data_IF_817670816329
#
_entry.id   IF_817670816329
#
_cell.length_a   1.000
_cell.length_b   1.000
_cell.length_c   1.000
_cell.angle_alpha   90.00
_cell.angle_beta   90.00
_cell.angle_gamma   90.00
#
_symmetry.space_group_name_H-M   'P 1'
#
loop_
_entity.id
_entity.type
_entity.pdbx_description
1 polymer ?
#
# COMPACT_ATOMS: atom_id res chain seq x y z
N UNK A 1 -2.64 -13.67 30.94
CA UNK A 1 -1.32 -14.20 30.97
C UNK A 1 0.29 -13.17 31.43
N UNK A 2 1.20 -13.63 32.10
CA UNK A 2 2.70 -12.98 31.62
C UNK A 2 3.07 -13.19 31.21
N UNK A 3 4.31 -12.41 30.64
CA UNK A 3 5.70 -12.79 29.91
C UNK A 3 6.45 -13.95 29.43
N UNK A 4 6.31 -14.25 30.47
CA UNK A 4 6.90 -15.85 30.60
C UNK A 4 6.31 -16.43 30.21
N UNK A 5 4.75 -17.04 30.59
CA UNK A 5 4.02 -17.67 29.67
C UNK A 5 4.35 -17.75 28.06
N UNK A 6 3.77 -16.45 27.64
CA UNK A 6 3.81 -16.23 26.01
C UNK A 6 5.24 -16.62 25.75
N UNK A 7 6.50 -16.57 26.23
CA UNK A 7 7.76 -16.87 25.80
C UNK A 7 8.06 -18.56 26.11
N UNK A 8 7.66 -18.68 27.08
CA UNK A 8 7.63 -20.54 27.28
C UNK A 8 6.64 -21.43 26.17
N UNK A 9 5.26 -20.94 25.81
CA UNK A 9 4.28 -20.81 24.94
C UNK A 9 5.32 -20.54 23.30
N UNK A 10 5.95 -20.24 23.30
CA UNK A 10 6.56 -19.74 22.23
C UNK A 10 4.83 -18.91 20.86
N UNK A 11 3.99 -17.90 21.89
CA UNK A 11 3.01 -18.09 21.28
C UNK A 11 3.50 -16.65 20.02
N UNK A 12 4.54 -16.00 20.34
CA UNK A 12 4.98 -15.42 19.04
C UNK A 12 5.27 -15.99 18.05
N UNK A 13 5.89 -16.95 17.74
CA UNK A 13 6.02 -17.76 16.71
C UNK A 13 4.75 -18.10 16.02
N UNK A 14 3.30 -18.37 16.63
CA UNK A 14 2.32 -18.85 16.50
C UNK A 14 1.47 -17.28 15.83
N UNK A 15 1.83 -15.74 16.08
CA UNK A 15 1.56 -14.77 15.77
C UNK A 15 2.59 -14.15 14.87
N UNK A 16 3.57 -14.77 14.70
CA UNK A 16 4.20 -14.66 13.48
C UNK A 16 3.87 -15.14 11.74
N UNK A 17 3.70 -16.72 12.36
CA UNK A 17 3.17 -17.51 10.92
C UNK A 17 1.50 -17.25 10.74
N UNK A 18 0.93 -16.52 11.79
CA UNK A 18 -0.44 -15.61 11.66
C UNK A 18 -0.71 -14.68 10.72
N UNK A 19 0.15 -13.80 11.20
CA UNK A 19 0.64 -12.80 10.19
C UNK A 19 1.36 -13.00 8.67
N UNK A 20 1.78 -14.09 8.13
CA UNK A 20 2.06 -14.48 7.34
C UNK A 20 0.63 -14.75 5.63
N UNK A 21 -0.53 -14.79 6.58
CA UNK A 21 -1.31 -14.96 6.05
C UNK A 21 -2.64 -13.73 5.60
N UNK A 22 -1.99 -12.42 6.28
CA UNK A 22 -2.90 -11.13 6.41
C UNK A 22 -2.20 -10.76 5.26
N UNK A 23 -3.62 -9.94 4.04
CA UNK A 23 -3.35 -9.41 3.30
C UNK A 23 -2.65 -8.31 3.02
N UNK A 24 -2.95 -6.94 4.04
CA UNK A 24 -2.51 -5.67 4.26
C UNK A 24 -1.00 -5.88 5.50
N UNK A 25 -0.16 -4.51 5.53
CA UNK A 25 0.29 -4.25 6.43
C UNK A 25 -0.60 -3.80 7.82
N UNK A 26 -1.97 -3.27 8.34
CA UNK A 26 -2.63 -3.13 8.67
C UNK A 26 -3.13 -4.47 9.73
N UNK A 27 -3.07 -5.43 9.00
CA UNK A 27 -3.88 -6.58 9.36
C UNK A 27 -2.63 -7.82 9.81
N UNK A 28 -1.34 -7.15 9.67
CA UNK A 28 -0.59 -7.80 10.30
C UNK A 28 0.14 -7.08 11.05
N UNK A 29 -0.25 -5.66 11.17
CA UNK A 29 0.29 -5.40 12.44
C UNK A 29 -1.20 -5.77 13.94
N UNK A 30 -2.01 -6.45 13.37
CA UNK A 30 -3.25 -6.56 14.23
C UNK A 30 -2.54 -7.78 14.42
N UNK A 31 -2.65 -8.98 13.48
CA UNK A 31 -2.34 -10.36 14.10
C UNK A 31 -0.83 -10.52 15.10
N UNK A 32 0.11 -9.18 14.86
CA UNK A 32 1.35 -9.58 15.63
C UNK A 32 0.92 -9.17 17.23
N UNK A 33 -0.15 -8.24 17.30
CA UNK A 33 -0.73 -7.36 18.89
C UNK A 33 -2.00 -8.24 19.37
N UNK A 34 -1.95 -9.47 18.89
CA UNK A 34 -2.99 -9.89 19.21
C UNK A 34 -2.70 -10.82 20.91
N UNK A 35 -3.98 -10.31 21.87
CA UNK A 35 -3.54 -11.44 22.90
C UNK A 35 -4.96 -12.29 23.65
N UNK A 36 -4.47 -13.31 24.30
CA UNK A 36 -6.40 -13.94 24.79
C UNK A 36 -6.96 -13.03 25.61
N UNK A 37 -8.03 -13.09 25.02
CA UNK A 37 -9.01 -12.60 25.94
C UNK A 37 -9.71 -13.03 27.08
N UNK A 38 -10.19 -12.37 28.10
CA UNK A 38 -11.13 -13.25 28.53
C UNK A 38 -12.47 -12.75 29.26
N UNK A 39 -13.00 -11.96 28.22
CA UNK A 39 -14.51 -11.28 28.03
C UNK A 39 -15.00 -12.98 27.34
N UNK A 40 -16.11 -12.88 27.77
CA UNK A 40 -16.67 -14.25 27.09
C UNK A 40 -17.30 -13.61 25.09
N UNK A 41 -17.66 -12.29 25.79
CA UNK A 41 -18.83 -12.14 24.47
C UNK A 41 -17.56 -11.78 23.54
N UNK A 42 -16.21 -11.13 23.45
CA UNK A 42 -15.15 -11.19 23.05
C UNK A 42 -14.61 -12.07 22.34
N UNK A 43 -14.76 -13.55 23.02
CA UNK A 43 -14.05 -14.65 22.76
C UNK A 43 -14.59 -14.99 21.24
N UNK A 44 -16.48 -14.93 22.19
CA UNK A 44 -17.45 -15.17 20.75
C UNK A 44 -17.63 -14.68 19.27
N UNK A 45 -17.46 -13.44 19.60
CA UNK A 45 -17.20 -12.74 18.77
C UNK A 45 -16.09 -12.84 17.96
N UNK A 46 -15.05 -12.83 18.20
CA UNK A 46 -13.70 -13.25 17.45
C UNK A 46 -13.54 -14.42 17.29
N UNK A 47 -14.50 -15.48 17.61
CA UNK A 47 -14.74 -16.61 16.70
C UNK A 47 -15.49 -16.95 15.93
N UNK A 48 -16.41 -16.33 15.73
CA UNK A 48 -17.81 -15.88 15.39
C UNK A 48 -16.81 -15.39 13.79
N UNK A 49 -16.01 -14.12 14.10
CA UNK A 49 -15.77 -13.73 13.04
C UNK A 49 -14.55 -14.92 12.01
N UNK A 50 -13.90 -15.48 12.88
CA UNK A 50 -12.81 -16.64 11.78
C UNK A 50 -13.89 -17.78 11.47
N UNK A 51 -14.80 -18.18 12.03
CA UNK A 51 -15.96 -19.01 11.55
C UNK A 51 -16.31 -18.67 10.11
N UNK A 52 -17.15 -17.56 9.82
CA UNK A 52 -18.14 -16.48 9.09
C UNK A 52 -16.85 -16.64 7.91
N UNK A 53 -15.36 -15.90 8.05
CA UNK A 53 -14.67 -15.82 7.22
C UNK A 53 -13.80 -17.04 6.57
N UNK A 54 -14.19 -17.77 7.27
CA UNK A 54 -13.92 -19.39 6.59
C UNK A 54 -15.12 -20.12 5.62
N UNK A 55 -16.30 -19.63 6.07
CA UNK A 55 -17.52 -19.70 5.45
C UNK A 55 -17.51 -19.43 3.99
N UNK A 56 -17.12 -17.39 3.96
CA UNK A 56 -16.93 -17.40 2.84
C UNK A 56 -15.52 -17.58 1.91
N UNK A 57 -14.86 -17.99 2.60
CA UNK A 57 -13.37 -17.97 1.74
C UNK A 57 -13.76 -19.46 1.33
N UNK A 58 -14.76 -20.48 1.88
CA UNK A 58 -15.09 -21.55 0.79
C UNK A 58 -15.73 -21.72 0.07
N UNK A 59 -16.67 -20.82 -0.20
CA UNK A 59 -17.71 -19.79 -1.16
C UNK A 59 -16.85 -19.92 -2.75
N UNK A 60 -15.32 -19.95 -2.59
CA UNK A 60 -14.32 -19.10 -3.85
C UNK A 60 -14.72 -18.35 -4.71
N UNK A 61 -15.43 -17.20 -3.79
CA UNK A 61 -15.34 -15.68 -3.73
C UNK A 61 -14.01 -15.24 -3.62
N UNK A 62 -13.77 -13.96 -4.74
CA UNK A 62 -12.16 -13.18 -4.29
C UNK A 62 -13.08 -11.84 -3.71
N UNK A 63 -12.45 -12.19 -2.09
CA UNK A 63 -12.43 -10.79 -1.37
C UNK A 63 -11.65 -9.95 -1.81
N UNK A 64 -12.58 -8.34 -1.49
CA UNK A 64 -11.84 -7.60 -2.18
C UNK A 64 -10.82 -6.76 -1.00
N UNK A 65 -9.84 -7.55 -0.47
CA UNK A 65 -9.12 -7.01 1.05
C UNK A 65 -7.80 -6.61 0.01
N UNK A 66 -7.70 -6.09 -1.62
CA UNK A 66 -6.61 -5.56 -2.71
C UNK A 66 -6.64 -4.35 -2.47
N UNK A 67 -5.12 -3.82 -2.14
CA UNK A 67 -5.32 -1.95 -2.35
C UNK A 67 -4.80 -1.47 -0.50
N UNK A 68 -5.56 -1.79 0.30
CA UNK A 68 -5.98 -1.21 1.23
C UNK A 68 -4.15 -0.90 1.67
N UNK A 69 -3.45 0.18 1.81
CA UNK A 69 -2.21 0.62 2.69
C UNK A 69 -2.45 1.26 3.65
N UNK A 70 -1.33 1.68 4.92
CA UNK A 70 -1.43 2.10 6.04
C UNK A 70 -1.77 3.36 5.48
N UNK A 71 -2.19 4.48 5.83
CA UNK A 71 -2.73 5.62 5.47
C UNK A 71 -2.54 6.68 6.99
N UNK A 72 -2.41 6.10 8.03
CA UNK A 72 -2.60 7.06 9.71
C UNK A 72 -1.54 7.55 9.45
N UNK A 73 -0.55 8.04 8.64
CA UNK A 73 0.51 9.70 8.63
C UNK A 73 -0.30 10.44 7.40
N UNK A 74 -0.91 9.79 6.20
CA UNK A 74 -1.28 10.65 5.37
C UNK A 74 -2.23 11.61 5.58
N UNK A 75 -3.34 10.92 6.45
CA UNK A 75 -4.93 11.30 7.09
C UNK A 75 -4.28 12.12 7.83
N UNK A 76 -3.41 11.91 8.94
CA UNK A 76 -2.94 13.29 9.53
C UNK A 76 -2.04 14.13 9.21
N UNK A 77 -1.66 13.82 8.21
CA UNK A 77 -1.07 15.11 7.74
C UNK A 77 -1.81 15.85 6.29
N UNK A 78 -3.22 15.37 6.18
CA UNK A 78 -4.12 16.28 4.95
C UNK A 78 -4.77 16.88 5.86
N UNK A 79 -5.17 16.64 7.09
CA UNK A 79 -6.30 16.68 8.35
C UNK A 79 -6.04 17.85 8.96
N UNK A 80 -4.01 18.08 8.90
CA UNK A 80 -3.52 19.14 9.28
C UNK A 80 -3.11 20.33 7.97
N UNK A 81 -3.62 20.07 6.89
CA UNK A 81 -3.21 20.95 5.65
C UNK A 81 -2.19 20.70 4.89
N UNK A 82 -1.97 19.39 5.17
CA UNK A 82 -0.02 19.15 4.77
C UNK A 82 -0.60 18.55 3.49
N UNK A 83 0.36 19.01 2.38
CA UNK A 83 0.22 18.23 0.64
C UNK A 83 0.38 16.61 0.67
N UNK A 84 -0.52 15.72 -0.09
CA UNK A 84 0.20 14.62 0.25
C UNK A 84 0.64 14.55 -1.46
N UNK A 85 1.54 13.87 -1.51
CA UNK A 85 2.83 13.41 -2.52
C UNK A 85 1.29 12.49 -3.37
N UNK A 86 1.33 12.52 -5.04
CA UNK A 86 0.38 11.89 -5.66
C UNK A 86 0.31 10.08 -5.25
N UNK A 87 1.61 9.26 -4.97
CA UNK A 87 1.61 7.66 -4.59
C UNK A 87 0.56 8.03 -3.45
N UNK A 88 0.91 8.78 -2.42
CA UNK A 88 0.00 8.97 -0.90
C UNK A 88 -1.36 8.94 -1.88
N UNK A 89 -1.45 10.11 -2.42
CA UNK A 89 -3.23 9.79 -2.88
C UNK A 89 -4.11 8.91 -3.65
N UNK A 90 -3.02 8.32 -4.61
CA UNK A 90 -3.46 6.89 -5.29
C UNK A 90 -3.63 5.95 -4.39
N UNK A 91 -2.75 5.57 -3.02
CA UNK A 91 -3.42 5.02 -2.06
C UNK A 91 -4.13 5.15 -1.02
N UNK A 92 -4.30 6.24 -0.98
CA UNK A 92 -5.78 6.53 -0.21
C UNK A 92 -6.97 6.86 -1.24
N UNK A 93 -7.16 6.75 -2.74
CA UNK A 93 -8.71 6.56 -3.58
C UNK A 93 -8.40 4.48 -3.61
N UNK A 94 -7.08 3.90 -3.27
CA UNK A 94 -7.30 2.41 -3.51
C UNK A 94 -7.66 2.18 -2.48
N UNK A 95 -7.77 2.57 -0.69
CA UNK A 95 -8.10 2.01 0.35
C UNK A 95 -9.44 2.89 0.32
N UNK A 96 -10.24 3.66 -0.22
CA UNK A 96 -11.10 4.02 0.05
C UNK A 96 -12.27 2.78 -0.91
N UNK A 97 -12.06 3.07 -1.72
CA UNK A 97 -11.98 1.78 -2.86
C UNK A 97 -12.32 0.80 -2.26
N UNK A 98 -11.60 -0.33 -1.88
CA UNK A 98 -11.45 -1.10 -0.94
C UNK A 98 -12.76 -1.72 -0.29
N UNK A 99 -12.84 -0.35 1.05
CA UNK A 99 -13.62 -0.12 1.86
C UNK A 99 -15.12 -0.17 1.06
N UNK A 100 -15.59 0.32 0.54
CA UNK A 100 -16.53 0.52 -0.44
C UNK A 100 -16.88 -0.78 -0.94
N UNK A 101 -16.22 -1.41 -2.02
CA UNK A 101 -16.35 -3.06 -2.30
C UNK A 101 -16.26 -4.13 -1.36
N UNK A 102 -15.68 -3.99 -0.16
CA UNK A 102 -16.24 -4.56 1.08
C UNK A 102 -17.41 -4.83 1.35
N UNK A 103 -17.75 -3.50 1.70
CA UNK A 103 -19.95 -2.76 2.35
C UNK A 103 -20.50 -3.55 1.00
N UNK A 104 -19.95 -3.32 0.23
CA UNK A 104 -20.74 -4.14 -1.61
C UNK A 104 -20.96 -5.40 -0.83
N UNK A 105 -19.48 -5.84 -1.18
CA UNK A 105 -19.51 -7.37 -0.52
C UNK A 105 -20.33 -8.21 0.31
N UNK A 106 -20.48 -7.91 1.24
CA UNK A 106 -21.08 -8.21 2.65
C UNK A 106 -22.75 -7.62 2.76
N UNK A 107 -23.12 -7.43 1.16
CA UNK A 107 -24.44 -7.25 0.97
C UNK A 107 -25.40 -8.31 0.19
N UNK A 108 -26.42 -8.32 0.98
CA UNK A 108 -27.49 -9.75 0.15
C UNK A 108 -27.38 -10.89 1.11
N UNK A 109 -26.82 -12.27 0.29
CA UNK A 109 -26.71 -13.20 1.40
C UNK A 109 -25.61 -13.43 1.91
N UNK A 110 -24.98 -12.67 1.67
CA UNK A 110 -23.48 -12.79 2.26
C UNK A 110 -23.48 -12.28 3.85
N UNK A 111 -24.85 -11.33 3.80
CA UNK A 111 -24.86 -11.07 5.09
C UNK A 111 -25.49 -11.85 6.14
N UNK A 112 -26.20 -12.57 5.21
CA UNK A 112 -27.02 -13.90 6.31
C UNK A 112 -25.87 -15.12 6.48
N UNK A 113 -25.07 -15.10 5.50
CA UNK A 113 -24.10 -16.38 5.36
C UNK A 113 -22.51 -15.91 6.76
N UNK A 114 -22.87 -14.26 6.78
CA UNK A 114 -21.69 -13.47 7.47
C UNK A 114 -22.06 -12.71 8.31
N UNK A 115 -22.41 -12.79 9.51
CA UNK A 115 -23.75 -10.72 10.00
C UNK A 115 -22.39 -10.37 10.79
N UNK A 116 -21.86 -11.30 11.33
CA UNK A 116 -20.69 -10.17 12.43
C UNK A 116 -19.77 -9.95 10.97
N UNK A 117 -19.32 -10.54 10.29
CA UNK A 117 -18.25 -9.28 9.51
C UNK A 117 -19.28 -8.43 8.42
N UNK A 118 -20.41 -8.92 7.71
CA UNK A 118 -21.23 -7.95 7.22
C UNK A 118 -21.35 -6.74 8.10
N UNK A 119 -22.01 -6.65 9.80
CA UNK A 119 -22.15 -5.70 10.89
C UNK A 119 -20.49 -4.89 10.62
N UNK A 120 -19.42 -5.26 10.62
CA UNK A 120 -18.42 -4.43 10.35
C UNK A 120 -18.35 -4.02 9.28
N UNK A 121 -18.48 -4.67 8.08
CA UNK A 121 -18.29 -3.73 7.02
C UNK A 121 -19.53 -3.17 6.40
N UNK A 122 -20.30 -3.01 7.39
CA UNK A 122 -21.69 -2.02 7.07
C UNK A 122 -21.38 -0.32 7.88
N UNK A 123 -19.84 -0.86 8.71
CA UNK A 123 -19.85 0.26 9.59
C UNK A 123 -18.40 1.04 8.47
N UNK A 124 -17.96 0.53 7.69
CA UNK A 124 -17.45 1.28 6.66
C UNK A 124 -17.99 2.72 5.93
N UNK A 125 -17.19 3.71 5.98
CA UNK A 125 -17.82 4.83 5.47
C UNK A 125 -17.41 4.62 4.08
N UNK A 126 -18.48 5.35 3.04
CA UNK A 126 -17.74 5.26 1.37
C UNK A 126 -17.43 6.64 1.20
N UNK A 127 -16.74 7.22 0.64
CA UNK A 127 -16.26 8.62 0.02
C UNK A 127 -16.05 8.85 -1.57
N UNK A 128 -17.01 8.33 -2.27
CA UNK A 128 -17.78 8.21 -4.24
C UNK A 128 -17.10 9.44 -4.23
N UNK A 129 -17.34 11.13 -3.90
CA UNK A 129 -16.85 12.36 -4.58
C UNK A 129 -14.87 12.04 -4.40
N UNK A 130 -14.39 11.65 -3.11
CA UNK A 130 -13.23 11.52 -2.74
C UNK A 130 -12.66 10.58 -4.46
N UNK A 131 -13.14 9.14 -3.80
CA UNK A 131 -12.14 7.81 -4.93
C UNK A 131 -13.02 9.01 -6.40
N UNK A 132 -13.44 9.61 -6.79
CA UNK A 132 -13.60 9.76 -7.81
C UNK A 132 -12.78 11.30 -8.58
N UNK A 133 -12.70 12.27 -7.69
CA UNK A 133 -11.74 13.24 -8.07
C UNK A 133 -10.54 12.65 -7.87
N UNK A 134 -9.57 11.54 -6.95
CA UNK A 134 -8.19 10.89 -7.20
C UNK A 134 -8.79 10.14 -8.37
N UNK A 135 -9.41 9.71 -9.09
CA UNK A 135 -9.14 8.64 -9.74
C UNK A 135 -9.15 9.47 -11.26
N UNK A 136 -9.89 10.80 -11.42
CA UNK A 136 -9.81 11.21 -12.41
C UNK A 136 -8.30 11.89 -12.62
N UNK A 137 -7.44 12.28 -11.26
CA UNK A 137 -6.13 13.30 -11.15
C UNK A 137 -4.80 12.22 -11.54
N UNK A 138 -5.17 11.50 -10.49
CA UNK A 138 -3.98 10.24 -10.11
C UNK A 138 -3.64 9.11 -10.85
N UNK A 139 -3.29 8.74 -11.51
CA UNK A 139 -2.37 7.10 -12.05
C UNK A 139 -2.55 6.12 -11.37
N UNK A 140 -2.82 5.05 -11.16
CA UNK A 140 -2.40 3.44 -10.72
C UNK A 140 -1.15 3.63 -9.97
N UNK A 141 -0.51 4.15 -11.07
CA UNK A 141 1.14 4.14 -10.61
C UNK A 141 1.56 5.19 -9.44
N UNK A 142 0.39 6.14 -8.95
CA UNK A 142 0.95 7.03 -8.18
C UNK A 142 1.38 8.45 -8.88
N UNK A 143 1.33 8.77 -10.24
CA UNK A 143 1.50 10.22 -11.05
C UNK A 143 0.26 10.77 -11.31
N UNK A 144 0.27 11.65 -11.61
CA UNK A 144 -0.90 13.27 -12.18
C UNK A 144 -0.86 12.87 -13.60
N UNK A 145 -1.79 12.56 -13.68
CA UNK A 145 -2.66 12.27 -14.97
C UNK A 145 -2.20 13.79 -16.12
N UNK A 146 -2.01 13.47 -17.24
CA UNK A 146 -2.00 14.59 -17.99
C UNK A 146 -3.08 15.42 -18.27
N UNK A 147 -4.36 14.55 -17.94
CA UNK A 147 -6.06 15.48 -17.93
C UNK A 147 -6.59 15.54 -16.66
N UNK A 148 -5.60 15.85 -15.29
CA UNK A 148 -5.96 15.52 -14.48
C UNK A 148 -6.74 17.35 -14.28
N UNK A 149 -6.66 18.30 -14.92
CA UNK A 149 -7.40 19.73 -15.27
C UNK A 149 -7.50 19.37 -16.55
N UNK A 150 -8.02 20.67 -17.58
CA UNK A 150 -8.20 21.42 -18.30
C UNK A 150 -6.78 21.84 -18.70
N UNK A 151 -6.29 22.62 -17.57
CA UNK A 151 -5.39 23.66 -17.43
C UNK A 151 -4.24 23.24 -17.96
N UNK A 152 -3.99 21.64 -17.10
CA UNK A 152 -2.81 20.74 -17.06
C UNK A 152 -2.53 20.40 -18.22
N UNK A 153 -3.95 19.99 -18.80
CA UNK A 153 -3.46 19.25 -20.43
C UNK A 153 -3.23 20.33 -21.48
N UNK A 154 -3.68 21.47 -21.26
CA UNK A 154 -3.04 22.76 -22.04
C UNK A 154 -1.47 23.00 -21.85
N UNK A 155 -1.21 22.86 -21.12
CA UNK A 155 0.09 23.43 -19.92
C UNK A 155 1.12 22.50 -21.08
N UNK A 156 0.71 20.83 -20.22
CA UNK A 156 1.62 19.63 -20.94
C UNK A 156 1.66 19.55 -23.05
N UNK A 157 0.29 20.12 -23.49
CA UNK A 157 0.48 20.37 -24.78
C UNK A 157 1.61 21.36 -25.08
N UNK A 158 1.56 22.17 -24.59
CA UNK A 158 2.27 23.69 -24.79
C UNK A 158 3.74 22.81 -24.60
N UNK A 159 4.46 22.50 -23.63
CA UNK A 159 5.44 21.98 -23.58
C UNK A 159 5.74 21.07 -24.55
N UNK A 160 5.02 19.96 -24.96
CA UNK A 160 5.39 18.77 -25.85
C UNK A 160 5.43 19.69 -27.18
N UNK A 161 4.74 20.45 -27.48
CA UNK A 161 5.05 21.72 -29.02
C UNK A 161 6.26 22.57 -28.68
N UNK A 162 6.33 23.19 -27.59
CA UNK A 162 7.86 24.19 -27.21
C UNK A 162 9.18 23.10 -27.13
N UNK A 163 8.89 21.71 -26.92
CA UNK A 163 10.01 20.90 -26.82
C UNK A 163 10.78 20.08 -28.51
N UNK A 164 9.33 20.09 -29.18
CA UNK A 164 9.27 19.75 -30.45
C UNK A 164 9.60 20.50 -31.46
N UNK A 165 9.62 21.89 -31.18
CA UNK A 165 9.70 23.07 -31.97
C UNK A 165 12.11 23.68 -31.81
N UNK A 166 11.74 22.64 -29.97
CA UNK A 166 13.35 23.12 -29.65
C UNK A 166 14.28 22.31 -30.70
N UNK A 167 13.91 20.88 -30.17
CA UNK A 167 14.88 19.37 -31.24
C UNK A 167 14.46 19.99 -32.40
N UNK A 168 13.60 20.05 -33.55
CA UNK A 168 13.50 20.23 -34.54
C UNK A 168 14.43 21.39 -35.14
N UNK A 169 14.56 22.42 -34.27
CA UNK A 169 15.74 24.04 -34.51
C UNK A 169 16.81 23.64 -34.28
N UNK A 170 16.80 22.72 -33.69
CA UNK A 170 18.98 22.24 -33.35
C UNK A 170 18.70 21.06 -33.92
N UNK A 171 18.06 19.78 -34.68
CA UNK A 171 18.90 18.96 -35.16
C UNK A 171 18.89 20.13 -36.83
N UNK A 172 17.90 20.81 -36.81
CA UNK A 172 18.28 21.38 -38.40
C UNK A 172 19.92 21.94 -38.22
N UNK A 173 20.32 22.54 -37.18
CA UNK A 173 21.25 23.25 -36.78
C UNK A 173 22.31 22.07 -36.72
N UNK A 174 22.18 20.90 -35.78
CA UNK A 174 23.54 19.87 -35.69
C UNK A 174 23.87 19.10 -37.23
N UNK A 175 22.46 18.56 -37.83
CA UNK A 175 23.24 18.10 -39.44
C UNK A 175 23.14 18.83 -40.37
N UNK A 176 23.08 20.35 -40.04
CA UNK A 176 23.38 21.53 -41.35
C UNK A 176 24.73 21.10 -41.39
N UNK A 177 25.28 20.90 -42.73
CA UNK A 177 26.63 20.71 -43.04
C UNK A 177 27.83 21.27 -42.69
N UNK A 178 27.73 22.22 -42.47
CA UNK A 178 29.13 23.47 -41.89
C UNK A 178 28.97 23.40 -40.39
N UNK A 179 27.55 23.52 -39.67
CA UNK A 179 27.67 23.27 -38.29
C UNK A 179 28.58 22.12 -37.79
N UNK A 180 28.52 20.64 -38.39
CA UNK A 180 28.48 19.31 -38.02
C UNK A 180 30.56 19.13 -37.86
N UNK A 181 30.84 20.24 -38.39
CA UNK A 181 32.51 20.47 -37.87
C UNK A 181 33.15 21.21 -36.98
N UNK A 182 32.11 21.97 -36.30
CA UNK A 182 32.35 22.95 -34.91
C UNK A 182 31.92 21.98 -33.89
N UNK A 183 31.00 21.24 -34.04
CA UNK A 183 30.33 20.04 -32.95
C UNK A 183 31.60 19.19 -32.61
N UNK A 184 31.50 19.28 -31.12
CA UNK A 184 32.46 17.80 -30.62
C UNK A 184 31.52 16.18 -30.70
N UNK A 185 30.31 16.30 -30.90
CA UNK A 185 29.34 15.48 -31.34
C UNK A 185 27.84 15.81 -31.63
N UNK A 186 27.12 15.10 -32.96
CA UNK A 186 26.46 15.82 -33.15
C UNK A 186 24.70 15.26 -32.90
N UNK A 187 24.42 15.74 -31.40
CA UNK A 187 23.67 15.37 -31.32
C UNK A 187 23.32 16.34 -30.06
N UNK A 188 21.66 16.54 -29.70
CA UNK A 188 20.90 17.43 -28.94
C UNK A 188 21.02 16.90 -27.09
N UNK A 189 21.64 18.03 -26.31
CA UNK A 189 21.94 17.62 -25.27
C UNK A 189 21.02 18.72 -23.90
N UNK A 190 20.49 18.25 -23.05
CA UNK A 190 20.30 19.15 -21.94
C UNK A 190 21.40 19.26 -20.41
N UNK A 191 21.33 20.30 -20.15
CA UNK A 191 22.46 20.78 -19.47
C UNK A 191 21.77 22.56 -18.81
N UNK A 192 21.18 22.14 -17.31
CA UNK A 192 20.80 22.74 -15.81
C UNK A 192 19.18 22.51 -16.75
N UNK A 193 18.55 21.87 -17.47
CA UNK A 193 17.14 21.94 -17.51
C UNK A 193 17.12 22.89 -19.13
N UNK A 194 18.01 23.15 -19.59
CA UNK A 194 18.00 23.31 -21.15
C UNK A 194 18.68 22.74 -21.92
N UNK A 195 17.97 22.92 -23.45
CA UNK A 195 18.94 22.27 -24.90
C UNK A 195 19.85 23.05 -25.14
N UNK A 196 20.84 22.10 -25.13
CA UNK A 196 22.09 22.42 -25.54
C UNK A 196 22.97 21.81 -26.61
N UNK A 197 24.01 22.52 -27.01
CA UNK A 197 24.81 21.87 -28.41
C UNK A 197 26.24 21.94 -27.82
N UNK A 198 26.73 20.35 -28.04
CA UNK A 198 28.34 20.79 -27.42
C UNK A 198 29.11 20.92 -28.58
N UNK A 199 30.12 22.30 -28.50
CA UNK A 199 30.39 22.73 -29.24
C UNK A 199 32.10 22.78 -28.77
N UNK A 200 32.95 22.91 -29.72
CA UNK A 200 34.66 22.32 -29.55
C UNK A 200 34.81 23.81 -29.08
N UNK A 201 35.43 23.78 -28.27
CA UNK A 201 36.48 25.52 -27.81
C UNK A 201 36.89 26.19 -28.38
N UNK A 202 37.62 25.53 -29.53
CA UNK A 202 38.24 26.63 -30.82
C UNK A 202 36.97 27.25 -31.44
N UNK A 203 35.84 26.52 -31.84
CA UNK A 203 34.83 27.34 -33.03
C UNK A 203 34.07 28.00 -32.28
N UNK A 204 33.88 28.61 -30.52
CA UNK A 204 33.39 29.44 -29.54
C UNK A 204 32.64 30.70 -30.88
N UNK A 205 33.29 30.98 -31.33
CA UNK A 205 32.87 32.36 -31.69
C UNK A 205 31.80 32.59 -33.01
N UNK A 206 31.78 30.91 -33.70
CA UNK A 206 30.76 30.52 -35.13
C UNK A 206 29.59 30.37 -34.58
N UNK A 207 29.30 29.52 -33.25
CA UNK A 207 28.23 29.35 -33.00
C UNK A 207 27.44 30.51 -31.22
N UNK A 208 26.70 31.51 -32.54
CA UNK A 208 26.21 32.68 -31.53
C UNK A 208 25.30 32.30 -30.48
N UNK A 209 25.36 31.66 -29.36
CA UNK A 209 24.57 31.73 -28.17
C UNK A 209 25.17 31.84 -26.88
N UNK A 210 24.75 31.03 -25.96
CA UNK A 210 24.60 31.51 -24.37
C UNK A 210 25.25 29.75 -24.05
N UNK A 211 26.61 30.14 -23.56
CA UNK A 211 27.70 28.82 -22.56
C UNK A 211 26.77 28.94 -21.25
N UNK A 212 26.40 27.63 -21.22
CA UNK A 212 25.74 27.03 -19.93
C UNK A 212 26.21 25.78 -19.34
N UNK A 213 27.44 25.47 -19.49
CA UNK A 213 27.89 24.32 -19.29
C UNK A 213 29.40 24.43 -19.92
N UNK A 214 30.55 23.90 -19.42
CA UNK A 214 32.11 23.41 -20.30
C UNK A 214 32.37 22.34 -19.39
N UNK A 215 32.45 21.23 -20.42
CA UNK A 215 33.21 19.85 -20.15
C UNK A 215 34.44 19.85 -18.68
N UNK A 216 34.67 18.99 -17.93
CA UNK A 216 35.71 19.23 -17.29
C UNK A 216 37.20 19.11 -17.73
N UNK A 217 37.36 18.73 -19.05
CA UNK A 217 38.61 19.19 -19.92
C UNK A 217 38.80 20.62 -20.39
N UNK A 218 37.73 21.14 -20.11
CA UNK A 218 37.67 22.75 -20.85
C UNK A 218 37.41 22.93 -22.13
N UNK A 219 37.74 21.39 -23.26
CA UNK A 219 37.13 21.31 -24.54
C UNK A 219 36.24 21.54 -25.00
N UNK A 220 35.20 21.19 -24.80
CA UNK A 220 33.64 21.27 -24.76
C UNK A 220 33.10 22.36 -24.43
N UNK A 221 32.15 22.92 -24.74
CA UNK A 221 31.66 24.36 -24.45
C UNK A 221 29.65 23.34 -24.61
N UNK A 222 28.98 23.80 -23.80
CA UNK A 222 27.84 23.26 -24.11
C UNK A 222 26.71 24.73 -24.08
N UNK A 223 26.31 24.92 -25.79
CA UNK A 223 26.17 26.19 -26.07
C UNK A 223 24.43 26.18 -26.10
N UNK A 224 23.38 27.28 -25.99
CA UNK A 224 22.26 27.74 -26.27
C UNK A 224 22.49 28.10 -27.68
N UNK A 225 22.18 27.70 -28.68
CA UNK A 225 21.96 29.22 -29.93
C UNK A 225 21.19 29.64 -29.55
N UNK A 226 21.20 31.09 -30.32
CA UNK A 226 20.50 32.33 -30.16
C UNK A 226 18.98 31.96 -30.32
N UNK A 227 19.24 31.17 -31.89
CA UNK A 227 17.57 30.69 -32.62
C UNK A 227 16.97 29.75 -31.56
N UNK A 228 17.07 29.08 -30.36
CA UNK A 228 16.31 28.53 -29.50
C UNK A 228 16.28 29.44 -28.07
N UNK A 229 17.44 30.63 -27.85
CA UNK A 229 16.80 31.09 -26.70
C UNK A 229 15.60 31.43 -26.01
N UNK A 230 14.79 31.92 -27.16
CA UNK A 230 13.58 32.52 -26.84
C UNK A 230 12.72 31.15 -26.43
N UNK A 231 12.59 30.24 -27.55
CA UNK A 231 11.61 28.91 -26.90
C UNK A 231 12.03 28.35 -26.08
N UNK A 232 12.96 27.96 -25.26
CA UNK A 232 13.62 27.60 -24.59
C UNK A 232 13.61 28.44 -22.95
N UNK A 233 13.19 30.09 -23.10
CA UNK A 233 12.69 30.91 -21.85
C UNK A 233 11.20 30.11 -21.68
N UNK A 234 10.52 29.97 -22.83
CA UNK A 234 8.96 30.06 -22.83
C UNK A 234 8.75 28.83 -22.74
N UNK A 235 9.77 27.31 -22.90
CA UNK A 235 9.11 25.87 -22.33
C UNK A 235 9.57 26.16 -20.88
N UNK A 236 10.84 27.07 -20.32
CA UNK A 236 11.21 26.94 -18.80
C UNK A 236 9.60 27.51 -18.27
N UNK A 237 9.24 28.46 -18.87
CA UNK A 237 7.50 29.20 -18.37
C UNK A 237 6.88 28.44 -18.20
N UNK A 238 6.17 27.86 -19.11
CA UNK A 238 5.65 27.02 -18.75
C UNK A 238 5.45 26.19 -17.93
N UNK A 239 6.34 25.08 -18.10
CA UNK A 239 7.17 24.20 -17.50
C UNK A 239 6.74 24.74 -15.70
N UNK A 240 7.28 25.82 -15.66
CA UNK A 240 6.93 26.16 -14.04
C UNK A 240 5.60 26.71 -13.89
N UNK A 241 4.90 27.01 -14.80
CA UNK A 241 3.47 26.86 -14.52
C UNK A 241 2.25 25.63 -14.49
N UNK A 242 3.30 24.84 -15.15
CA UNK A 242 2.87 23.21 -14.73
C UNK A 242 2.90 22.18 -13.50
N UNK A 243 4.19 22.95 -13.03
CA UNK A 243 4.37 22.59 -11.73
C UNK A 243 3.55 23.30 -10.60
N UNK A 244 3.38 25.01 -10.66
CA UNK A 244 2.25 25.18 -10.15
C UNK A 244 0.78 25.04 -10.22
N UNK A 245 0.38 24.29 -11.43
CA UNK A 245 -0.81 23.75 -11.50
C UNK A 245 -0.86 22.32 -11.04
N UNK A 246 0.51 21.43 -10.96
CA UNK A 246 0.42 20.47 -10.35
C UNK A 246 0.23 20.61 -9.05
N UNK A 247 1.19 21.50 -8.34
CA UNK A 247 0.75 21.14 -6.47
C UNK A 247 -0.67 22.04 -6.28
N UNK A 248 -1.29 23.17 -7.02
CA UNK A 248 -2.77 22.91 -6.96
C UNK A 248 -3.67 22.31 -6.55
N UNK A 249 -3.79 21.19 -7.92
CA UNK A 249 -4.12 19.55 -7.66
C UNK A 249 -4.28 19.07 -6.96
N UNK A 250 -2.66 19.04 -6.31
CA UNK A 250 -2.11 17.91 -5.08
C UNK A 250 -2.77 18.67 -3.95
N UNK A 251 -2.69 19.77 -3.42
CA UNK A 251 -3.49 20.69 -2.61
C UNK A 251 -4.71 20.37 -2.44
N UNK A 252 -5.47 20.76 -3.52
CA UNK A 252 -7.00 20.57 -3.63
C UNK A 252 -7.17 19.02 -3.25
N UNK A 253 -6.73 17.98 -3.68
CA UNK A 253 -7.00 16.76 -3.10
C UNK A 253 -6.91 16.49 -1.97
N UNK A 254 -5.84 16.77 -1.30
CA UNK A 254 -5.11 16.69 0.04
C UNK A 254 -6.72 17.09 1.18
N UNK A 255 -6.85 18.52 0.57
CA UNK A 255 -7.79 19.31 1.66
C UNK A 255 -9.27 18.37 1.29
N UNK A 256 -9.72 17.77 0.22
CA UNK A 256 -10.44 16.48 0.46
C UNK A 256 -10.06 15.18 1.28
N UNK A 257 -9.09 14.96 1.20
CA UNK A 257 -8.73 13.96 2.26
C UNK A 257 -8.55 14.21 3.53
N UNK A 258 -8.24 15.44 4.19
CA UNK A 258 -8.63 16.36 4.79
C UNK A 258 -10.01 15.98 6.20
N UNK A 259 -10.76 16.58 5.13
CA UNK A 259 -12.35 16.67 5.06
C UNK A 259 -12.40 15.38 5.81
N UNK A 260 -12.69 14.24 5.29
CA UNK A 260 -13.12 12.75 5.79
C UNK A 260 -11.81 11.71 6.36
N UNK A 261 -10.35 12.79 6.86
CA UNK A 261 -9.50 12.12 7.52
C UNK A 261 -10.25 11.56 9.18
N UNK A 262 -11.16 11.79 9.29
CA UNK A 262 -11.63 11.19 10.95
C UNK A 262 -12.21 9.76 10.20
N UNK A 263 -13.55 9.80 10.09
CA UNK A 263 -14.23 8.82 9.65
C UNK A 263 -12.73 7.31 8.45
N UNK A 264 -12.01 8.24 7.42
CA UNK A 264 -11.28 7.24 6.76
C UNK A 264 -10.41 6.45 7.89
N UNK A 265 -9.66 7.28 8.90
CA UNK A 265 -9.20 6.56 9.93
C UNK A 265 -9.79 5.68 10.81
N UNK A 266 -11.15 5.64 10.85
CA UNK A 266 -12.04 4.59 11.67
C UNK A 266 -12.05 2.94 10.70
N UNK A 267 -12.39 3.59 9.43
CA UNK A 267 -11.90 2.78 8.33
C UNK A 267 -11.21 1.52 8.28
N UNK A 268 -10.02 2.41 8.73
CA UNK A 268 -8.19 1.08 8.67
C UNK A 268 -8.24 0.22 9.48
N UNK A 269 -9.23 1.05 11.03
CA UNK A 269 -9.42 -0.15 12.14
C UNK A 269 -10.40 -1.09 11.47
N UNK A 270 -11.68 -1.26 10.88
CA UNK A 270 -12.47 -2.06 10.63
C UNK A 270 -11.66 -2.50 9.23
N UNK A 271 -11.33 -2.21 8.30
CA UNK A 271 -10.17 -2.79 7.27
C UNK A 271 -9.27 -3.84 7.94
N UNK A 272 -8.43 -3.37 8.98
CA UNK A 272 -6.87 -4.46 9.56
C UNK A 272 -8.29 -5.77 10.19
N UNK A 273 -9.80 -5.38 10.75
CA UNK A 273 -10.28 -6.44 11.53
C UNK A 273 -10.41 -7.53 10.83
N UNK A 274 -11.03 -7.07 9.06
CA UNK A 274 -11.59 -7.63 8.37
C UNK A 274 -10.31 -8.57 7.59
N UNK A 275 -9.29 -7.76 7.52
CA UNK A 275 -7.96 -8.79 7.20
C UNK A 275 -7.79 -9.86 8.11
N UNK A 276 -7.86 -9.17 9.43
CA UNK A 276 -7.12 -10.52 10.29
C UNK A 276 -8.32 -11.20 10.38
N UNK A 277 -9.31 -11.37 10.35
CA UNK A 277 -10.59 -12.38 10.23
C UNK A 277 -10.36 -13.58 8.85
N UNK A 278 -9.93 -12.85 7.78
CA UNK A 278 -9.85 -13.75 6.64
C UNK A 278 -8.28 -14.60 6.96
N UNK A 279 -7.33 -13.72 7.64
CA UNK A 279 -6.16 -14.29 7.99
C UNK A 279 -5.95 -15.52 8.52
N UNK A 280 -6.70 -15.10 9.52
CA UNK A 280 -7.34 -16.34 10.82
C UNK A 280 -8.02 -17.37 9.99
N UNK A 281 -9.03 -17.30 9.11
CA UNK A 281 -9.63 -18.39 8.35
C UNK A 281 -8.47 -19.08 7.51
N UNK A 282 -7.90 -18.62 7.00
CA UNK A 282 -6.54 -19.14 5.90
C UNK A 282 -5.49 -19.64 7.05
N UNK A 283 -5.50 -19.70 8.01
CA UNK A 283 -4.57 -20.09 9.26
C UNK A 283 -5.30 -21.17 9.91
N UNK A 284 -6.20 -21.12 9.88
CA UNK A 284 -7.86 -22.28 10.11
C UNK A 284 -7.30 -23.44 9.70
N UNK A 285 -7.57 -22.98 8.09
CA UNK A 285 -7.76 -24.08 7.32
C UNK A 285 -6.42 -24.86 7.14
N UNK A 286 -5.22 -24.03 7.11
CA UNK A 286 -3.81 -24.72 7.11
C UNK A 286 -3.43 -25.53 8.42
N UNK A 287 -4.09 -24.96 9.62
CA UNK A 287 -4.43 -26.11 10.56
C UNK A 287 -5.21 -27.59 10.61
N UNK A 288 -6.61 -27.34 9.92
CA UNK A 288 -7.39 -27.35 10.12
C UNK A 288 -8.25 -27.34 11.19
N UNK A 289 -8.05 -26.67 11.75
CA UNK A 289 -8.64 -25.79 12.87
C UNK A 289 -10.15 -25.89 13.22
N UNK A 290 -10.88 -26.10 14.10
CA UNK A 290 -12.20 -26.10 14.84
C UNK A 290 -12.23 -25.16 15.75
N UNK A 291 -13.78 -24.11 15.49
CA UNK A 291 -14.11 -23.54 16.77
C UNK A 291 -14.60 -24.56 17.87
N UNK A 292 -13.76 -23.57 18.94
CA UNK A 292 -14.18 -24.41 20.20
C UNK A 292 -15.54 -23.86 20.32
N UNK A 293 -16.38 -24.67 21.26
CA UNK A 293 -17.19 -24.62 22.05
C UNK A 293 -17.05 -23.84 22.99
N UNK A 294 -17.56 -22.82 23.50
CA UNK A 294 -17.31 -21.97 24.88
C UNK A 294 -18.36 -22.56 25.83
N UNK A 295 -18.26 -22.46 27.11
CA UNK A 295 -18.38 -22.28 28.04
C UNK A 295 -18.04 -22.14 29.26
N UNK A 296 -19.43 -21.66 30.94
CA UNK A 296 -19.14 -21.25 32.25
C UNK A 296 -18.62 -22.29 32.87
N UNK A 297 -18.47 -23.66 32.74
CA UNK A 297 -17.70 -24.56 33.16
C UNK A 297 -16.54 -24.66 33.06
N UNK A 298 -15.50 -24.67 34.09
CA UNK A 298 -14.14 -24.81 34.53
C UNK A 298 -14.03 -26.39 34.03
N UNK A 299 -13.93 -26.93 32.90
CA UNK A 299 -13.66 -27.77 32.63
C UNK A 299 -13.16 -27.49 31.00
N UNK A 300 -11.80 -28.39 30.82
CA UNK A 300 -11.08 -28.75 29.58
C UNK A 300 -11.34 -29.89 28.77
N UNK A 301 -11.88 -29.73 27.38
CA UNK A 301 -11.53 -31.36 26.83
C UNK A 301 -11.54 -30.44 25.37
N UNK A 302 -10.04 -31.24 24.80
CA UNK A 302 -9.34 -31.35 23.64
C UNK A 302 -9.47 -32.55 23.06
N UNK A 303 -9.89 -32.52 21.74
CA UNK A 303 -10.32 -33.77 21.11
C UNK A 303 -9.07 -34.06 19.71
N UNK A 304 -8.59 -34.42 19.61
CA UNK A 304 -7.60 -35.08 18.45
C UNK A 304 -6.80 -33.70 18.20
N UNK A 305 -6.15 -33.16 19.25
CA UNK A 305 -5.61 -31.95 19.36
C UNK A 305 -4.18 -32.07 18.81
N UNK A 306 -2.91 -31.24 18.45
CA UNK A 306 -2.38 -31.11 17.34
C UNK A 306 -1.65 -29.91 17.84
N UNK A 307 -0.46 -30.23 18.33
CA UNK A 307 0.21 -28.37 18.52
C UNK A 307 0.55 -27.84 17.40
N UNK A 308 0.23 -26.51 17.47
CA UNK A 308 0.25 -25.84 15.83
C UNK A 308 1.86 -25.41 15.27
N UNK A 309 2.74 -25.12 16.31
CA UNK A 309 4.07 -25.13 15.90
C UNK A 309 4.57 -26.45 15.32
N UNK A 310 4.22 -27.41 15.53
CA UNK A 310 4.66 -28.69 15.12
C UNK A 310 4.66 -29.45 13.45
N UNK A 311 5.41 -29.38 12.60
CA UNK A 311 5.58 -29.43 11.33
C UNK A 311 5.58 -31.50 11.05
N UNK A 312 5.22 -31.97 9.75
CA UNK A 312 5.06 -33.25 9.39
C UNK A 312 4.26 -34.20 10.17
N UNK A 313 4.34 -35.69 10.36
CA UNK A 313 3.46 -36.62 10.94
C UNK A 313 3.18 -36.27 12.31
N UNK A 314 2.50 -35.45 12.65
CA UNK A 314 2.36 -34.91 14.26
C UNK A 314 1.25 -35.90 15.13
N UNK A 315 0.96 -36.96 15.88
CA UNK A 315 0.25 -37.76 16.91
C UNK A 315 -0.51 -36.92 17.27
N UNK A 316 -2.17 -36.58 17.59
CA UNK A 316 -2.54 -35.81 17.97
C UNK A 316 -2.69 -36.37 19.45
N UNK A 317 -3.54 -35.66 20.59
CA UNK A 317 -3.39 -35.93 21.92
C UNK A 317 -4.73 -35.42 22.44
N UNK A 318 -5.75 -36.31 23.08
CA UNK A 318 -6.77 -36.28 23.30
C UNK A 318 -6.36 -35.46 25.31
N UNK A 319 -7.42 -34.96 25.68
CA UNK A 319 -7.25 -34.28 26.71
C UNK A 319 -8.46 -33.94 27.53
N UNK A 320 -8.60 -34.42 28.78
CA UNK A 320 -9.78 -33.78 29.46
C UNK A 320 -9.58 -33.18 30.89
N UNK A 321 -10.19 -32.60 31.54
CA UNK A 321 -9.61 -32.11 32.93
C UNK A 321 -10.85 -30.66 33.30
N UNK A 322 -10.94 -31.42 34.66
CA UNK A 322 -11.69 -30.29 35.45
C UNK A 322 -13.68 -30.90 35.63
N UNK A 323 -13.48 -32.03 34.69
CA UNK A 323 -15.33 -33.18 34.57
C UNK A 323 -15.09 -34.07 35.93
N UNK A 324 -13.97 -35.34 35.87
CA UNK A 324 -14.26 -35.81 36.95
C UNK A 324 -12.85 -35.62 37.62
N UNK A 325 -12.17 -35.36 37.21
CA UNK A 325 -10.70 -35.00 37.89
C UNK A 325 -10.24 -33.31 37.62
N UNK A 326 -9.43 -33.08 38.94
CA UNK A 326 -8.66 -31.47 38.41
C UNK A 326 -7.50 -32.02 38.58
N UNK A 327 -6.30 -32.94 38.30
CA UNK A 327 -5.15 -32.60 38.60
C UNK A 327 -4.65 -33.55 37.31
N UNK A 328 -3.89 -33.87 36.70
CA UNK A 328 -3.20 -34.61 35.82
C UNK A 328 -2.02 -34.60 35.88
N UNK A 329 -1.49 -36.69 35.91
CA UNK A 329 0.13 -36.19 36.32
C UNK A 329 0.39 -36.95 35.34
N UNK A 330 1.44 -36.62 34.35
CA UNK A 330 2.12 -37.16 33.08
C UNK A 330 3.57 -37.34 33.35
N UNK A 331 3.32 -39.00 33.62
CA UNK A 331 4.70 -39.56 33.26
C UNK A 331 5.30 -39.88 32.14
N UNK A 332 6.82 -40.70 32.23
CA UNK A 332 7.41 -41.25 30.69
C UNK A 332 8.28 -40.62 30.60
N UNK A 333 9.46 -41.25 29.54
CA UNK A 333 10.53 -40.87 29.17
C UNK A 333 10.51 -39.39 28.60
N UNK A 334 11.53 -38.57 28.68
CA UNK A 334 11.95 -36.84 28.22
C UNK A 334 11.52 -37.32 26.28
N UNK A 335 12.16 -38.04 26.20
CA UNK A 335 11.41 -37.88 24.02
C UNK A 335 10.39 -38.28 24.23
N UNK A 336 9.11 -38.80 25.20
CA UNK A 336 7.65 -38.97 24.94
C UNK A 336 6.83 -38.01 24.64
N UNK A 337 7.24 -36.72 24.47
CA UNK A 337 6.25 -35.71 24.28
C UNK A 337 5.89 -34.78 25.00
N UNK A 338 5.95 -35.45 26.44
CA UNK A 338 5.50 -34.51 27.47
C UNK A 338 5.12 -33.19 27.62
N UNK A 339 6.49 -32.62 27.48
CA UNK A 339 6.32 -31.24 27.30
C UNK A 339 5.65 -30.28 25.81
N UNK A 340 5.56 -31.14 25.13
CA UNK A 340 4.73 -30.69 23.91
C UNK A 340 3.41 -31.22 24.20
N UNK A 341 2.76 -31.66 24.79
CA UNK A 341 1.58 -32.60 25.22
C UNK A 341 1.31 -31.03 26.14
N UNK A 342 2.08 -30.68 27.19
CA UNK A 342 1.56 -29.33 27.79
C UNK A 342 1.80 -28.29 27.51
N UNK A 343 2.06 -27.98 26.43
CA UNK A 343 1.64 -26.78 25.58
C UNK A 343 1.15 -26.53 24.29
N UNK A 344 0.61 -27.81 24.27
CA UNK A 344 -0.67 -28.07 23.18
C UNK A 344 -2.00 -27.45 24.06
#
# INVERSE_FOLDING_TARGET
MNEKTFRVLEFGKILTRLSTYASSTLGKELALRLRPSIASDEIIQWQAETTEACLISQSGDRIPLGGISDLRAAFKKARLGGILAPEELGAVGATCRAARLLRVFFSGERAETAPTLAALAMALAAFPELEQEIERAIEPEGSVKDNASPQLARLRSQIRTYQNRVRDKLNALVHGGESRKYLQEALVTLRNGRYVIPVKQEYRQLIPGIVHDQSASGATLFIEPMAIVEINNQLRQVEAEEEKEVARILAALSALVGEVATPALANLEILARLDLAFAKARYSQELHGTEPIITDAVSLRLLAARHPLLEGKVVPIDLELGCSFQTLVITGPNTGGKTVGLKT
#
